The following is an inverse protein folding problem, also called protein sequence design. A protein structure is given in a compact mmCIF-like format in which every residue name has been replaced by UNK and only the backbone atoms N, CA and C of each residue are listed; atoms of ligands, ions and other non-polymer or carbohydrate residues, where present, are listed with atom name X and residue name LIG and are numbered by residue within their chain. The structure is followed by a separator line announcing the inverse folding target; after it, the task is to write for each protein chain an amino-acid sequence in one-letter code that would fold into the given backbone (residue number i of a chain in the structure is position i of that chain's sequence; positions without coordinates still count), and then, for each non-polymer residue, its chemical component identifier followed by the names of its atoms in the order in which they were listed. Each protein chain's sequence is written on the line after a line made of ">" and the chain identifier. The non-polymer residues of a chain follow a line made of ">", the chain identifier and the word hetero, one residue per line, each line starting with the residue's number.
data_IF_265987777785
#
_entry.id   IF_265987777785
#
_cell.length_a   1.000
_cell.length_b   1.000
_cell.length_c   1.000
_cell.angle_alpha   90.00
_cell.angle_beta   90.00
_cell.angle_gamma   90.00
#
_symmetry.space_group_name_H-M   'P 1'
#
loop_
_entity.id
_entity.type
_entity.pdbx_description
1 polymer ?
#
# COMPACT_ATOMS: atom_id res chain seq x y z
N UNK A 1 -8.60 33.01 -25.93
CA UNK A 1 -9.59 33.70 -24.88
C UNK A 1 -8.74 32.95 -23.24
N UNK A 2 -8.54 31.60 -23.29
CA UNK A 2 -8.49 30.45 -22.52
C UNK A 2 -6.78 31.23 -21.70
N UNK A 3 -5.71 31.52 -22.82
CA UNK A 3 -4.32 31.47 -21.85
C UNK A 3 -4.17 32.80 -21.43
N UNK A 4 -5.48 33.79 -21.81
CA UNK A 4 -5.08 35.40 -21.06
C UNK A 4 -5.92 35.26 -19.30
N UNK A 5 -6.68 34.18 -19.22
CA UNK A 5 -7.27 33.72 -17.73
C UNK A 5 -6.11 33.05 -17.09
N UNK A 6 -5.57 32.01 -17.36
CA UNK A 6 -4.39 31.76 -17.06
C UNK A 6 -3.53 32.15 -17.00
N UNK A 7 -2.87 33.05 -17.65
CA UNK A 7 -1.75 33.88 -16.99
C UNK A 7 -2.40 35.36 -16.33
N UNK A 8 -3.47 35.82 -16.18
CA UNK A 8 -4.00 36.51 -14.69
C UNK A 8 -4.09 35.79 -14.03
N UNK A 9 -4.20 34.40 -13.36
CA UNK A 9 -4.06 33.83 -12.18
C UNK A 9 -2.25 33.54 -11.84
N UNK A 10 -1.51 33.62 -13.36
CA UNK A 10 -0.17 33.07 -12.59
C UNK A 10 0.12 34.13 -12.49
N UNK A 11 0.01 35.73 -13.25
CA UNK A 11 0.31 37.21 -12.85
C UNK A 11 0.04 37.38 -11.47
N UNK A 12 -0.97 36.98 -10.77
CA UNK A 12 -1.67 37.40 -9.56
C UNK A 12 -0.49 36.55 -8.62
N UNK A 13 -0.31 35.64 -9.11
CA UNK A 13 0.64 34.70 -7.85
C UNK A 13 2.23 35.43 -8.06
N UNK A 14 2.55 36.31 -8.80
CA UNK A 14 3.94 36.68 -9.08
C UNK A 14 4.03 38.39 -8.91
N UNK A 15 3.05 39.26 -7.93
CA UNK A 15 3.56 40.02 -7.35
C UNK A 15 3.67 39.88 -5.83
N UNK A 16 4.46 39.22 -5.25
CA UNK A 16 4.61 39.39 -3.61
C UNK A 16 6.59 39.78 -3.48
N UNK A 17 6.79 40.37 -3.12
CA UNK A 17 7.80 40.53 -2.87
C UNK A 17 8.83 39.84 -1.91
N UNK A 18 9.95 39.37 -2.26
CA UNK A 18 11.26 38.15 -2.05
C UNK A 18 11.52 38.92 -0.56
N UNK A 19 10.73 38.82 0.49
CA UNK A 19 11.85 38.79 2.35
C UNK A 19 11.49 37.45 2.41
N UNK A 20 12.16 36.98 3.79
CA UNK A 20 12.35 35.64 4.38
C UNK A 20 11.61 35.54 5.46
N UNK A 21 10.81 34.55 5.89
CA UNK A 21 10.14 34.15 7.11
C UNK A 21 9.40 34.45 7.90
N UNK A 22 8.43 35.61 7.52
CA UNK A 22 7.25 35.53 8.10
C UNK A 22 6.09 34.87 7.60
N UNK A 23 6.19 34.70 6.12
CA UNK A 23 4.59 34.38 5.30
C UNK A 23 4.39 33.27 5.29
N UNK A 24 4.95 32.30 5.87
CA UNK A 24 4.80 31.32 5.71
C UNK A 24 3.48 30.72 6.83
N UNK A 25 3.58 31.13 7.54
CA UNK A 25 2.66 30.93 9.04
C UNK A 25 1.25 31.94 8.63
N UNK A 26 0.97 32.70 8.26
CA UNK A 26 -0.29 33.96 7.79
C UNK A 26 -0.45 32.93 6.96
N UNK A 27 -0.04 32.77 5.63
CA UNK A 27 -0.36 31.99 4.63
C UNK A 27 -1.52 30.95 5.36
N UNK A 28 -0.74 30.05 5.92
CA UNK A 28 -1.60 28.70 6.78
C UNK A 28 -2.51 28.66 7.46
N UNK A 29 -3.00 30.43 8.09
CA UNK A 29 -4.09 30.55 8.89
C UNK A 29 -4.63 31.19 7.68
N UNK A 30 -4.56 31.80 7.03
CA UNK A 30 -5.26 32.12 5.59
C UNK A 30 -5.76 31.25 4.61
N UNK A 31 -5.29 30.21 4.67
CA UNK A 31 -5.93 29.10 3.60
C UNK A 31 -6.64 28.43 4.48
N UNK A 32 -6.52 28.07 6.03
CA UNK A 32 -7.27 27.51 7.38
C UNK A 32 -8.67 28.71 7.36
N UNK A 33 -8.35 29.45 7.16
CA UNK A 33 -9.63 30.55 7.23
C UNK A 33 -10.45 29.99 6.07
N UNK A 34 -10.28 30.38 4.99
CA UNK A 34 -10.71 30.19 3.19
C UNK A 34 -11.20 28.40 3.42
N UNK A 35 -10.97 27.42 4.35
CA UNK A 35 -11.39 26.08 4.44
C UNK A 35 -12.25 26.03 5.37
N UNK A 36 -12.90 27.15 5.84
CA UNK A 36 -13.84 27.27 6.73
C UNK A 36 -15.07 28.20 6.52
N UNK A 37 -14.73 28.60 5.10
CA UNK A 37 -15.66 29.12 4.57
C UNK A 37 -16.55 28.21 3.63
N UNK A 38 -15.85 27.13 3.49
CA UNK A 38 -16.79 25.73 3.09
C UNK A 38 -17.73 25.26 3.53
N UNK A 39 -18.90 24.26 3.30
CA UNK A 39 -20.26 24.37 3.78
C UNK A 39 -19.78 23.41 5.27
N UNK A 40 -20.60 23.73 6.23
CA UNK A 40 -20.19 23.04 7.14
C UNK A 40 -20.65 21.36 7.40
N UNK A 41 -21.50 20.88 5.95
CA UNK A 41 -21.84 19.72 5.80
C UNK A 41 -20.71 18.82 5.17
N UNK A 42 -20.03 19.51 4.41
CA UNK A 42 -18.53 18.91 3.94
C UNK A 42 -16.97 18.66 4.19
N UNK A 43 -16.98 19.52 5.81
CA UNK A 43 -15.84 19.22 6.26
C UNK A 43 -16.20 19.39 7.87
N UNK A 44 -14.84 19.01 8.60
CA UNK A 44 -15.01 19.08 10.18
C UNK A 44 -13.91 19.89 10.49
N UNK A 45 -13.49 20.69 12.02
CA UNK A 45 -12.61 20.67 12.55
C UNK A 45 -12.22 19.95 13.83
N UNK A 46 -10.89 20.05 13.72
CA UNK A 46 -10.74 18.88 14.79
C UNK A 46 -9.32 19.94 15.61
N UNK A 47 -9.88 19.59 17.03
CA UNK A 47 -8.77 20.60 17.63
C UNK A 47 -8.54 19.49 18.73
N UNK A 48 -7.23 19.54 18.69
CA UNK A 48 -6.26 18.37 20.18
C UNK A 48 -5.21 19.26 20.50
N UNK A 49 -5.62 19.33 21.53
CA UNK A 49 -5.50 20.30 23.31
C UNK A 49 -4.19 19.68 23.80
N UNK A 50 -3.24 19.09 22.90
CA UNK A 50 -2.28 18.71 23.56
C UNK A 50 -0.95 19.97 23.84
N UNK A 51 0.25 19.60 24.47
CA UNK A 51 1.42 20.77 24.45
C UNK A 51 1.44 21.78 23.55
N UNK A 52 0.94 21.11 22.25
CA UNK A 52 1.27 22.13 21.09
C UNK A 52 -0.15 22.79 20.32
N UNK A 53 -0.80 21.94 20.96
CA UNK A 53 -2.49 22.59 20.61
C UNK A 53 -2.90 22.95 18.90
N UNK A 54 -3.28 21.58 18.46
CA UNK A 54 -3.46 21.94 16.96
C UNK A 54 -5.01 21.85 16.31
N UNK A 55 -4.90 22.74 15.26
CA UNK A 55 -6.12 22.69 14.66
C UNK A 55 -5.91 22.50 13.30
N UNK A 56 -7.18 21.54 13.03
CA UNK A 56 -7.04 20.99 11.21
C UNK A 56 -8.34 20.85 10.97
N UNK A 57 -8.42 21.15 9.69
CA UNK A 57 -9.80 21.26 8.94
C UNK A 57 -9.80 20.05 7.84
N UNK A 58 -11.00 19.08 8.13
CA UNK A 58 -10.92 17.80 7.51
C UNK A 58 -11.95 17.88 5.96
N UNK A 59 -11.61 17.62 5.13
CA UNK A 59 -12.59 17.73 4.40
C UNK A 59 -13.24 16.32 3.99
N UNK A 60 -14.58 16.18 4.50
CA UNK A 60 -14.80 15.03 4.51
C UNK A 60 -15.49 14.55 2.90
N UNK A 61 -15.95 15.62 2.45
CA UNK A 61 -16.75 15.80 1.32
C UNK A 61 -16.12 16.47 -0.07
N UNK A 62 -15.31 15.89 -0.88
CA UNK A 62 -14.21 16.60 -2.05
C UNK A 62 -15.24 17.14 -3.50
N UNK A 63 -16.71 16.35 -3.40
CA UNK A 63 -17.40 16.49 -4.69
C UNK A 63 -17.70 17.58 -5.39
N UNK A 64 -18.08 18.56 -4.69
CA UNK A 64 -18.39 20.17 -4.60
C UNK A 64 -17.50 21.10 -5.81
N UNK A 65 -15.91 20.30 -4.93
CA UNK A 65 -14.77 20.61 -5.69
C UNK A 65 -14.47 20.15 -6.84
N UNK A 66 -14.89 18.57 -6.84
CA UNK A 66 -14.59 18.18 -7.95
C UNK A 66 -15.44 18.62 -9.23
N UNK A 67 -17.37 18.87 -8.86
CA UNK A 67 -18.05 19.03 -9.72
C UNK A 67 -17.77 19.78 -10.28
N UNK A 68 -16.60 21.37 -10.10
CA UNK A 68 -16.48 22.32 -11.23
C UNK A 68 -15.53 22.13 -11.68
N UNK A 69 -14.66 20.96 -11.46
CA UNK A 69 -13.95 20.60 -12.74
C UNK A 69 -14.39 19.63 -13.74
N UNK A 70 -15.31 19.38 -13.49
CA UNK A 70 -16.03 18.24 -14.38
C UNK A 70 -17.01 18.59 -14.79
N UNK A 71 -17.55 19.79 -14.81
CA UNK A 71 -18.45 21.13 -15.90
C UNK A 71 -17.16 21.94 -16.54
N UNK A 72 -16.05 22.01 -15.96
CA UNK A 72 -15.15 22.54 -17.35
C UNK A 72 -14.57 22.04 -17.75
N UNK A 73 -14.63 20.83 -18.20
CA UNK A 73 -14.31 20.03 -18.47
C UNK A 73 -14.92 19.20 -20.03
N UNK A 74 -14.56 19.23 -21.34
CA UNK A 74 -15.41 18.49 -21.88
C UNK A 74 -15.50 17.01 -22.00
N UNK A 75 -14.45 16.70 -21.46
CA UNK A 75 -14.24 14.99 -21.05
C UNK A 75 -13.65 14.69 -19.82
N UNK A 76 -13.46 13.93 -18.56
CA UNK A 76 -12.63 13.44 -17.92
C UNK A 76 -12.22 12.40 -17.64
N UNK A 77 -11.02 11.96 -18.17
CA UNK A 77 -10.64 10.28 -17.70
C UNK A 77 -9.18 10.54 -16.87
N UNK A 78 -10.38 9.52 -15.63
CA UNK A 78 -9.34 8.91 -14.39
C UNK A 78 -8.93 7.52 -14.92
N UNK A 79 -7.59 7.46 -14.91
CA UNK A 79 -6.95 6.58 -14.78
C UNK A 79 -5.54 6.23 -14.20
N UNK A 80 -5.64 4.71 -13.47
CA UNK A 80 -5.12 4.18 -11.92
C UNK A 80 -4.85 2.82 -12.70
N UNK A 81 -3.64 1.84 -11.51
CA UNK A 81 -3.31 0.91 -11.59
C UNK A 81 -4.16 0.06 -10.31
N UNK A 82 -4.52 1.26 -9.06
CA UNK A 82 -4.97 0.24 -8.02
C UNK A 82 -6.26 1.45 -8.12
N UNK A 83 -7.30 1.72 -8.94
CA UNK A 83 -8.61 2.45 -8.44
C UNK A 83 -10.04 1.37 -7.80
N UNK A 84 -9.71 -0.22 -8.01
CA UNK A 84 -10.44 -0.69 -7.28
C UNK A 84 -10.56 -0.98 -5.99
N UNK A 85 -11.53 -0.59 -5.40
CA UNK A 85 -12.72 -0.18 -5.51
C UNK A 85 -13.15 0.54 -5.97
N UNK A 86 -14.00 1.61 -7.63
CA UNK A 86 -14.46 2.22 -8.00
C UNK A 86 -15.17 3.13 -7.85
N UNK A 87 -16.02 2.11 -6.67
CA UNK A 87 -17.78 3.38 -6.23
C UNK A 87 -17.33 4.40 -5.70
N UNK A 88 -16.27 4.65 -4.75
CA UNK A 88 -15.99 6.02 -4.51
C UNK A 88 -15.57 6.84 -5.72
N UNK A 89 -14.88 6.88 -6.66
CA UNK A 89 -14.63 7.61 -7.79
C UNK A 89 -16.18 8.13 -8.49
N UNK A 90 -16.66 6.95 -8.62
CA UNK A 90 -17.88 6.72 -9.11
C UNK A 90 -19.04 8.22 -8.43
N UNK A 91 -19.35 7.64 -6.90
CA UNK A 91 -19.63 8.78 -6.60
C UNK A 91 -19.19 10.67 -6.46
N UNK A 92 -17.76 10.57 -6.60
CA UNK A 92 -17.16 11.66 -6.20
C UNK A 92 -17.15 12.44 -7.67
N UNK A 93 -17.66 11.66 -8.94
CA UNK A 93 -17.77 12.14 -10.31
C UNK A 93 -19.12 12.40 -10.78
N UNK A 94 -19.98 11.79 -10.02
CA UNK A 94 -21.52 11.82 -10.46
C UNK A 94 -22.11 12.16 -8.85
N UNK A 95 -21.59 13.29 -8.52
CA UNK A 95 -22.74 14.07 -7.64
C UNK A 95 -23.42 14.86 -7.86
N UNK A 96 -23.60 15.11 -8.96
CA UNK A 96 -24.50 16.41 -9.88
C UNK A 96 -25.62 15.47 -10.06
N UNK A 97 -26.14 15.38 -9.36
CA UNK A 97 -27.65 14.57 -9.62
C UNK A 97 -28.86 15.11 -11.23
N UNK A 98 -27.89 16.07 -12.01
CA UNK A 98 -28.67 16.43 -13.18
C UNK A 98 -28.23 16.43 -14.61
N UNK A 99 -26.83 15.67 -14.58
CA UNK A 99 -25.66 15.04 -15.83
C UNK A 99 -26.53 13.75 -16.38
N UNK A 100 -26.86 13.84 -18.09
CA UNK A 100 -26.90 12.67 -18.23
C UNK A 100 -25.40 11.93 -18.98
N UNK A 101 -24.35 12.27 -17.96
CA UNK A 101 -23.30 12.37 -18.52
C UNK A 101 -22.74 10.79 -18.35
N UNK A 102 -22.34 10.34 -19.76
CA UNK A 102 -22.20 8.85 -19.75
C UNK A 102 -21.01 8.36 -19.05
N UNK A 103 -20.95 7.90 -17.90
CA UNK A 103 -19.66 6.89 -16.94
C UNK A 103 -19.43 5.91 -17.90
N UNK A 104 -18.10 5.67 -18.53
CA UNK A 104 -17.59 4.74 -19.05
C UNK A 104 -16.50 4.04 -18.61
N UNK A 105 -16.53 2.70 -17.56
CA UNK A 105 -15.38 2.28 -16.76
C UNK A 105 -15.08 1.28 -18.22
N UNK A 106 -13.75 1.43 -17.81
CA UNK A 106 -12.88 0.45 -19.23
C UNK A 106 -11.66 -0.76 -17.80
N UNK A 107 -12.05 -1.75 -17.97
CA UNK A 107 -11.54 -2.52 -17.11
C UNK A 107 -10.12 -3.52 -18.03
N UNK A 108 -8.97 -2.98 -17.74
CA UNK A 108 -7.96 -3.59 -18.33
C UNK A 108 -7.77 -4.68 -17.41
N UNK A 109 -7.56 -5.88 -18.42
CA UNK A 109 -6.90 -7.29 -17.27
C UNK A 109 -5.37 -6.59 -17.47
N UNK A 110 -4.68 -7.19 -16.10
CA UNK A 110 -3.12 -7.34 -16.07
C UNK A 110 -3.10 -8.34 -17.22
N UNK A 111 -1.43 -8.01 -17.71
CA UNK A 111 -1.02 -8.45 -18.99
C UNK A 111 -0.49 -9.72 -18.97
N UNK A 112 -0.77 -10.48 -17.76
CA UNK A 112 0.55 -11.49 -17.40
C UNK A 112 -0.36 -12.76 -17.19
N UNK A 113 -0.14 -13.88 -17.80
CA UNK A 113 -0.64 -14.96 -17.53
C UNK A 113 -0.88 -15.49 -16.25
N UNK A 114 -2.19 -15.86 -15.76
CA UNK A 114 -2.11 -16.44 -14.69
C UNK A 114 -0.99 -17.62 -13.65
N UNK A 115 -0.42 -18.49 -14.77
CA UNK A 115 0.44 -19.11 -14.39
C UNK A 115 2.32 -18.54 -14.20
N UNK A 116 2.51 -17.27 -14.54
CA UNK A 116 3.08 -16.64 -13.80
C UNK A 116 3.34 -16.12 -12.78
N UNK A 117 1.91 -16.13 -12.31
CA UNK A 117 1.64 -15.25 -11.04
C UNK A 117 1.44 -16.93 -10.00
N UNK A 118 1.93 -16.80 -8.76
CA UNK A 118 1.08 -17.57 -7.91
C UNK A 118 0.86 -16.31 -6.30
N UNK A 119 -0.84 -16.84 -6.03
CA UNK A 119 -1.02 -16.24 -5.25
C UNK A 119 -0.95 -16.74 -4.22
N UNK A 120 -0.66 -17.22 -2.93
CA UNK A 120 -0.74 -17.60 -1.42
C UNK A 120 -1.45 -17.01 -0.30
N UNK A 121 -2.40 -17.57 0.36
CA UNK A 121 -2.71 -17.12 1.99
C UNK A 121 -2.37 -17.78 2.43
N UNK A 122 -1.49 -17.55 3.35
CA UNK A 122 -0.69 -18.37 4.23
C UNK A 122 -1.26 -18.39 5.59
N UNK A 123 -2.52 -19.01 6.28
CA UNK A 123 -3.42 -18.65 7.54
C UNK A 123 -2.32 -19.66 8.74
N UNK A 124 -1.03 -20.47 8.38
CA UNK A 124 -0.86 -21.66 9.38
C UNK A 124 0.84 -21.36 9.22
N UNK A 125 1.30 -20.81 10.23
CA UNK A 125 2.87 -20.88 10.23
C UNK A 125 3.32 -22.27 10.29
N UNK A 126 4.79 -22.01 10.31
CA UNK A 126 5.74 -23.44 9.92
C UNK A 126 5.44 -24.07 11.72
N UNK A 127 4.97 -24.04 12.56
CA UNK A 127 4.91 -24.88 13.87
C UNK A 127 3.19 -24.32 14.20
N UNK A 128 2.53 -24.56 13.18
CA UNK A 128 0.97 -25.02 12.64
C UNK A 128 0.90 -23.77 13.55
N UNK A 129 1.25 -22.77 14.30
CA UNK A 129 0.42 -21.52 15.18
C UNK A 129 -0.09 -20.52 13.70
N UNK A 130 -1.53 -20.67 14.38
CA UNK A 130 -2.79 -19.63 13.12
C UNK A 130 -1.94 -18.04 13.29
N UNK A 131 -1.58 -17.59 12.02
CA UNK A 131 -1.19 -16.26 11.67
C UNK A 131 -2.06 -15.41 12.38
N UNK A 132 -2.17 -14.34 13.05
CA UNK A 132 -3.15 -13.20 13.27
C UNK A 132 -2.66 -12.26 13.53
N UNK A 133 -2.32 -11.89 12.67
CA UNK A 133 -1.33 -10.19 13.43
C UNK A 133 -2.14 -9.46 13.31
N UNK A 134 -3.50 -9.29 14.14
CA UNK A 134 -4.40 -8.01 14.56
C UNK A 134 -3.32 -7.18 15.90
N UNK A 135 -3.67 -5.91 16.10
CA UNK A 135 -2.94 -5.50 16.64
C UNK A 135 -2.79 -5.83 18.13
N UNK A 136 -3.42 -6.55 18.97
CA UNK A 136 -3.69 -7.32 19.97
C UNK A 136 -2.41 -8.04 19.91
N UNK A 137 -2.38 -9.35 18.81
CA UNK A 137 -1.52 -10.67 18.82
C UNK A 137 -0.26 -10.71 18.37
N UNK A 138 -0.26 -9.24 17.46
CA UNK A 138 1.59 -9.34 16.31
C UNK A 138 2.65 -9.18 17.27
N UNK A 139 2.46 -8.37 18.84
CA UNK A 139 3.47 -8.27 19.44
C UNK A 139 3.90 -9.77 20.11
N UNK A 140 3.28 -10.80 19.85
CA UNK A 140 3.65 -11.75 20.21
C UNK A 140 4.68 -12.39 20.29
N UNK A 141 5.80 -13.28 20.98
CA UNK A 141 7.07 -13.76 20.64
C UNK A 141 6.61 -14.90 19.49
N UNK A 142 5.60 -15.98 19.85
CA UNK A 142 5.30 -16.66 19.09
C UNK A 142 4.72 -16.41 17.40
N UNK A 143 4.17 -15.20 17.53
CA UNK A 143 3.97 -14.69 15.75
C UNK A 143 5.52 -14.33 15.08
N UNK A 144 6.13 -13.61 15.96
CA UNK A 144 7.67 -12.64 15.38
C UNK A 144 7.96 -14.07 14.93
N UNK A 145 8.63 -14.90 15.84
CA UNK A 145 9.05 -16.59 15.52
C UNK A 145 8.50 -17.05 14.09
N UNK A 146 7.42 -17.61 14.03
CA UNK A 146 6.55 -17.62 12.99
C UNK A 146 7.26 -17.13 11.91
N UNK A 147 7.14 -15.77 12.04
CA UNK A 147 7.30 -14.30 10.66
C UNK A 147 9.12 -14.95 10.34
N UNK A 148 10.26 -14.97 11.45
CA UNK A 148 11.30 -15.03 11.21
C UNK A 148 11.46 -17.24 10.38
N UNK A 149 10.90 -18.00 10.81
CA UNK A 149 10.90 -19.32 10.12
C UNK A 149 10.11 -19.30 8.80
N UNK A 150 8.89 -18.66 8.58
CA UNK A 150 8.47 -18.32 7.11
C UNK A 150 9.90 -17.46 6.65
N UNK A 151 10.49 -16.11 6.87
CA UNK A 151 11.15 -15.84 5.96
C UNK A 151 12.29 -16.45 5.89
N UNK A 152 12.94 -17.60 6.67
CA UNK A 152 14.06 -18.22 6.65
C UNK A 152 14.03 -19.27 5.23
N UNK A 153 13.28 -19.89 5.75
CA UNK A 153 12.16 -20.89 4.50
C UNK A 153 11.98 -20.09 3.25
N UNK A 154 11.54 -19.08 3.02
CA UNK A 154 11.29 -18.64 1.82
C UNK A 154 12.54 -17.92 1.02
N UNK A 155 13.59 -17.41 1.58
CA UNK A 155 14.77 -16.93 1.64
C UNK A 155 15.73 -17.48 0.89
N UNK A 156 15.35 -19.24 1.52
CA UNK A 156 16.37 -20.69 0.60
C UNK A 156 15.48 -21.36 -0.58
N UNK A 157 14.07 -21.15 -1.10
CA UNK A 157 13.78 -21.19 -2.11
C UNK A 157 13.51 -20.37 -3.28
N UNK A 158 13.28 -19.36 -2.89
CA UNK A 158 12.90 -17.97 -3.69
C UNK A 158 14.19 -17.73 -4.32
N UNK A 159 14.47 -17.43 -5.73
CA UNK A 159 15.54 -16.87 -6.66
C UNK A 159 15.28 -15.43 -6.47
N UNK A 160 16.29 -14.38 -6.47
CA UNK A 160 16.02 -13.13 -6.72
C UNK A 160 16.21 -12.31 -5.27
N UNK A 161 15.19 -11.39 -5.52
CA UNK A 161 14.81 -10.42 -4.77
C UNK A 161 13.78 -11.25 -3.72
N UNK A 162 13.44 -10.89 -2.58
CA UNK A 162 12.26 -10.63 -1.79
C UNK A 162 12.11 -9.70 -1.17
N UNK A 163 10.98 -8.88 -1.15
CA UNK A 163 10.40 -8.14 -0.83
C UNK A 163 9.21 -8.10 0.46
N UNK A 164 9.69 -7.76 2.10
CA UNK A 164 8.88 -8.35 2.89
C UNK A 164 7.96 -7.13 3.06
N UNK A 165 6.95 -7.09 3.34
CA UNK A 165 6.02 -5.67 3.45
C UNK A 165 5.69 -6.05 4.40
N UNK A 166 5.66 -4.63 5.61
CA UNK A 166 5.44 -4.64 7.26
C UNK A 166 4.50 -3.56 7.76
N UNK A 167 3.45 -4.09 8.42
CA UNK A 167 2.48 -2.75 8.66
C UNK A 167 3.11 -1.11 8.99
N UNK A 168 3.94 -0.86 9.97
CA UNK A 168 5.29 0.16 10.22
C UNK A 168 6.31 0.02 10.13
N UNK A 169 6.86 1.13 10.37
CA UNK A 169 8.14 0.75 10.40
C UNK A 169 8.66 0.78 12.38
N UNK A 170 7.62 1.21 12.97
CA UNK A 170 7.61 0.36 14.52
C UNK A 170 7.77 -0.76 14.39
N UNK A 171 6.96 -1.57 13.88
CA UNK A 171 6.93 -2.85 14.00
C UNK A 171 7.68 -3.82 13.05
N UNK A 172 8.00 -2.98 12.16
CA UNK A 172 9.56 -3.54 11.33
C UNK A 172 10.35 -3.72 12.08
N UNK A 173 10.93 -2.50 13.28
CA UNK A 173 11.96 -2.63 14.27
C UNK A 173 11.87 -3.69 14.56
N UNK A 174 10.76 -4.13 15.46
CA UNK A 174 10.38 -5.29 16.34
C UNK A 174 10.39 -6.37 15.87
N UNK A 175 10.39 -6.78 14.66
CA UNK A 175 10.56 -8.01 14.08
C UNK A 175 11.69 -7.66 13.98
N UNK A 176 12.57 -7.07 12.99
CA UNK A 176 13.80 -6.88 12.81
C UNK A 176 15.00 -7.34 14.60
N UNK A 177 14.77 -6.89 15.30
CA UNK A 177 14.88 -6.60 16.15
C UNK A 177 14.90 -8.59 17.06
N UNK A 178 13.57 -8.74 17.05
CA UNK A 178 13.54 -10.13 17.29
C UNK A 178 14.45 -11.12 16.87
N UNK A 179 14.17 -10.98 15.15
CA UNK A 179 14.61 -12.12 13.96
C UNK A 179 16.49 -11.48 14.43
N UNK A 180 17.44 -10.92 14.99
CA UNK A 180 18.55 -10.69 15.24
C UNK A 180 18.53 -11.10 16.22
N UNK A 181 17.79 -10.86 17.57
CA UNK A 181 18.19 -11.69 18.71
C UNK A 181 18.09 -13.05 18.85
N UNK A 182 17.57 -13.97 17.79
CA UNK A 182 17.30 -15.22 17.68
C UNK A 182 18.29 -16.00 16.04
N UNK A 183 19.08 -14.83 16.28
CA UNK A 183 19.96 -15.43 15.01
C UNK A 183 19.68 -16.15 13.84
N UNK A 184 18.38 -15.45 13.50
CA UNK A 184 17.38 -15.87 12.09
C UNK A 184 18.44 -14.76 11.11
N UNK A 185 18.50 -13.53 11.53
CA UNK A 185 19.47 -12.94 10.10
C UNK A 185 20.37 -13.40 9.71
N UNK A 186 21.20 -13.79 10.78
CA UNK A 186 22.55 -14.87 10.38
C UNK A 186 22.56 -15.91 9.53
N UNK A 187 21.11 -16.58 10.03
CA UNK A 187 20.95 -17.64 9.19
C UNK A 187 20.62 -17.27 7.98
N UNK A 188 19.47 -16.16 7.22
CA UNK A 188 19.24 -16.16 6.30
C UNK A 188 20.15 -14.98 5.52
N UNK A 189 20.97 -14.21 6.00
CA UNK A 189 22.38 -13.89 5.53
C UNK A 189 23.20 -14.76 4.72
N UNK A 190 23.38 -16.61 5.14
CA UNK A 190 23.96 -17.37 4.17
C UNK A 190 23.51 -17.66 2.91
N UNK A 191 22.53 -17.06 2.73
CA UNK A 191 21.87 -17.46 1.40
C UNK A 191 21.07 -15.99 0.79
N UNK A 192 20.48 -14.64 1.20
CA UNK A 192 20.60 -13.61 1.16
C UNK A 192 20.68 -12.21 1.47
N UNK A 193 21.51 -11.28 0.64
CA UNK A 193 21.94 -9.95 1.92
C UNK A 193 20.83 -9.78 2.27
N UNK A 194 20.60 -8.94 3.51
CA UNK A 194 19.35 -8.08 4.12
C UNK A 194 19.24 -6.80 3.73
N UNK A 195 18.20 -5.99 3.52
CA UNK A 195 18.37 -4.74 3.41
C UNK A 195 17.11 -4.15 4.45
N UNK A 196 16.78 -2.98 4.72
CA UNK A 196 16.03 -2.28 5.57
C UNK A 196 15.45 -1.42 4.81
N UNK A 197 14.08 -1.04 4.93
CA UNK A 197 13.79 0.40 4.04
C UNK A 197 14.69 1.68 5.19
N UNK A 198 15.14 2.38 4.82
CA UNK A 198 15.72 3.57 5.53
C UNK A 198 14.53 4.60 5.98
N UNK A 199 14.75 5.33 7.22
CA UNK A 199 13.69 6.33 7.66
C UNK A 199 13.72 7.62 7.52
N UNK A 200 15.02 7.99 5.80
CA UNK A 200 15.60 9.40 5.45
C UNK A 200 14.70 9.21 3.62
N UNK A 201 14.69 9.95 3.69
CA UNK A 201 14.59 10.13 1.79
C UNK A 201 15.84 10.25 1.12
N UNK A 202 16.53 10.76 1.47
CA UNK A 202 17.65 10.70 1.05
C UNK A 202 18.79 9.43 0.29
N UNK A 203 18.23 8.77 1.97
CA UNK A 203 19.24 7.04 1.54
C UNK A 203 18.40 6.20 1.00
N UNK A 204 17.23 6.20 -0.11
CA UNK A 204 16.49 5.63 -0.78
C UNK A 204 16.78 4.98 -1.81
N UNK A 205 17.62 5.67 -2.83
CA UNK A 205 18.23 5.94 -4.17
C UNK A 205 19.49 4.58 -3.68
N UNK A 206 20.32 4.89 -2.81
CA UNK A 206 21.41 4.57 -1.57
C UNK A 206 21.39 2.63 -1.36
N UNK A 207 20.18 2.59 -0.88
CA UNK A 207 19.59 0.98 -0.30
C UNK A 207 19.39 0.21 -1.56
N UNK A 208 18.00 1.09 -2.18
CA UNK A 208 17.78 0.10 -3.69
C UNK A 208 18.80 -0.11 -4.26
N UNK A 209 19.96 0.57 -4.52
CA UNK A 209 21.43 0.58 -5.76
C UNK A 209 21.97 -0.49 -4.86
N UNK A 210 21.90 -0.85 -3.74
CA UNK A 210 22.38 -2.10 -3.51
C UNK A 210 21.79 -3.29 -3.01
N UNK A 211 20.25 -3.27 -2.68
CA UNK A 211 19.91 -4.09 -3.06
C UNK A 211 19.84 -4.86 -4.92
N UNK A 212 19.17 -3.83 -5.50
CA UNK A 212 19.44 -4.47 -6.76
C UNK A 212 20.72 -4.90 -6.79
N UNK A 213 21.90 -4.42 -6.73
CA UNK A 213 22.91 -4.93 -7.01
C UNK A 213 23.46 -6.53 -6.41
N UNK A 214 23.16 -6.74 -5.16
CA UNK A 214 23.00 -8.00 -4.43
C UNK A 214 21.79 -8.99 -4.94
N UNK A 215 20.81 -8.82 -5.54
CA UNK A 215 20.17 -9.22 -6.57
C UNK A 215 20.31 -10.08 -7.55
N UNK A 216 21.63 -8.82 -8.65
CA UNK A 216 22.67 -9.03 -9.34
C UNK A 216 23.81 -10.49 -9.30
N UNK A 217 24.16 -9.94 -8.34
CA UNK A 217 25.36 -10.99 -7.93
C UNK A 217 24.88 -12.22 -7.36
N UNK A 218 25.00 -13.01 -8.14
CA UNK A 218 24.46 -14.66 -7.38
C UNK A 218 25.92 -15.17 -7.34
N UNK A 219 26.41 -15.20 -6.25
CA UNK A 219 28.12 -15.61 -6.36
C UNK A 219 27.99 -16.26 -4.93
N UNK A 220 28.35 -18.09 -5.87
CA UNK A 220 28.45 -19.16 -4.85
C UNK A 220 27.10 -19.77 -4.13
N UNK A 221 26.63 -19.20 -2.58
CA UNK A 221 25.45 -19.59 -1.95
C UNK A 221 24.39 -18.92 -2.15
N UNK A 222 25.22 -17.53 -2.49
CA UNK A 222 24.07 -16.31 -2.44
C UNK A 222 22.84 -16.61 -3.39
N UNK A 223 21.52 -16.17 -3.12
CA UNK A 223 20.91 -16.42 -4.26
C UNK A 223 20.01 -15.58 -4.48
N UNK A 224 20.31 -13.99 -3.82
CA UNK A 224 19.68 -12.85 -4.43
C UNK A 224 19.07 -12.07 -2.49
N UNK A 225 18.65 -10.96 -3.06
CA UNK A 225 18.44 -10.41 -1.51
C UNK A 225 17.14 -10.20 -0.96
N UNK A 226 17.08 -9.86 0.36
CA UNK A 226 15.48 -9.70 1.11
C UNK A 226 15.70 -7.90 1.70
N UNK A 227 14.28 -7.69 1.31
CA UNK A 227 14.17 -6.28 1.40
C UNK A 227 13.22 -6.60 2.73
N UNK A 228 13.79 -5.73 3.60
CA UNK A 228 12.10 -5.34 4.55
C UNK A 228 11.93 -3.89 4.51
N UNK A 229 10.58 -3.53 4.25
CA UNK A 229 9.71 -2.58 3.88
C UNK A 229 8.41 -2.50 4.58
N UNK A 230 7.87 -1.22 4.23
CA UNK A 230 6.73 -0.41 5.16
C UNK A 230 5.87 -0.78 3.99
N UNK A 231 4.85 -0.34 4.45
CA UNK A 231 3.52 -0.46 3.74
C UNK A 231 3.10 0.61 4.06
N UNK A 232 2.84 1.88 3.10
CA UNK A 232 3.11 3.30 2.79
C UNK A 232 4.36 3.98 3.11
N UNK A 233 5.43 3.18 3.16
CA UNK A 233 6.71 3.83 3.76
C UNK A 233 7.20 4.15 2.29
N UNK A 234 8.54 5.24 2.38
CA UNK A 234 8.74 5.72 1.23
C UNK A 234 9.24 4.80 -0.27
N UNK A 235 9.81 3.50 0.46
CA UNK A 235 10.12 2.24 -0.80
C UNK A 235 9.29 1.91 -1.67
N UNK A 236 7.81 1.74 -1.24
CA UNK A 236 6.36 0.82 -1.11
C UNK A 236 5.57 2.43 -2.30
N UNK A 237 6.18 3.45 -2.13
CA UNK A 237 5.57 4.85 -2.76
C UNK A 237 6.67 4.95 -4.56
N UNK A 238 6.00 4.66 -5.89
CA UNK A 238 7.16 4.76 -6.54
C UNK A 238 7.78 3.78 -7.04
N UNK A 239 8.42 3.16 -6.39
CA UNK A 239 9.35 1.55 -6.92
C UNK A 239 8.84 1.12 -7.74
N UNK A 240 9.27 -0.18 -8.46
CA UNK A 240 8.72 -1.23 -9.22
C UNK A 240 9.69 -1.86 -9.03
N UNK A 241 9.69 -3.35 -8.56
CA UNK A 241 10.53 -4.48 -8.35
C UNK A 241 10.64 -5.17 -9.06
N UNK A 242 10.89 -4.62 -10.74
CA UNK A 242 10.53 -6.23 -12.09
C UNK A 242 11.25 -6.81 -12.42
N UNK A 243 11.19 -8.18 -12.40
CA UNK A 243 11.82 -9.07 -12.41
C UNK A 243 12.43 -9.71 -11.36
N UNK A 244 13.97 -10.15 -11.44
CA UNK A 244 14.92 -10.84 -10.40
C UNK A 244 14.61 -9.70 -9.05
N UNK A 245 14.08 -8.65 -9.46
CA UNK A 245 13.98 -7.44 -7.71
C UNK A 245 13.24 -7.86 -7.26
N UNK A 246 11.85 -8.88 -7.66
CA UNK A 246 10.55 -8.66 -7.10
C UNK A 246 9.80 -10.24 -7.00
N UNK A 247 10.98 -11.08 -7.03
CA UNK A 247 10.25 -12.64 -7.77
C UNK A 247 9.65 -13.34 -6.23
N UNK A 248 9.60 -12.38 -5.07
CA UNK A 248 8.21 -12.67 -4.30
C UNK A 248 8.17 -11.32 -3.16
N UNK A 249 6.78 -11.00 -3.30
CA UNK A 249 6.01 -9.95 -2.54
C UNK A 249 5.49 -10.95 -1.68
N UNK A 250 5.90 -10.66 -0.09
CA UNK A 250 5.37 -10.96 0.86
C UNK A 250 4.72 -10.04 1.49
N UNK A 251 3.70 -9.98 2.13
CA UNK A 251 2.69 -8.75 2.89
C UNK A 251 2.46 -9.75 4.41
N UNK A 252 3.14 -9.16 5.58
CA UNK A 252 2.96 -9.32 7.00
C UNK A 252 1.65 -8.69 7.70
N UNK A 253 1.10 -9.73 7.69
CA UNK A 253 -0.62 -8.73 8.38
C UNK A 253 -1.05 -7.66 7.74
N UNK A 254 -2.25 -6.94 7.74
CA UNK A 254 -3.19 -6.36 7.15
C UNK A 254 -2.59 -4.98 7.64
N UNK A 255 -2.86 -4.16 6.96
CA UNK A 255 -1.72 -2.58 6.86
C UNK A 255 -3.10 -1.96 7.17
N UNK A 256 -4.14 -2.06 8.49
CA UNK A 256 -5.32 -1.51 8.61
C UNK A 256 -4.83 0.10 9.35
N UNK A 257 -5.66 1.23 8.58
CA UNK A 257 -4.99 2.08 9.61
C UNK A 257 -5.35 2.70 11.13
N UNK A 258 -5.19 3.22 11.79
CA UNK A 258 -5.78 3.19 13.20
C UNK A 258 -7.04 3.84 13.59
N UNK A 259 -7.77 2.72 13.66
CA UNK A 259 -9.56 2.92 13.90
C UNK A 259 -9.86 3.94 15.14
N UNK A 260 -9.07 4.45 15.88
CA UNK A 260 -8.84 5.52 16.80
C UNK A 260 -8.13 7.28 16.99
N UNK A 261 -7.94 7.23 15.18
CA UNK A 261 -7.67 8.23 14.27
C UNK A 261 -8.85 9.29 14.54
N UNK A 262 -9.30 10.68 15.11
CA UNK A 262 -10.09 11.63 14.77
C UNK A 262 -10.75 11.65 13.55
N UNK A 263 -9.71 11.87 12.46
CA UNK A 263 -9.90 11.73 11.40
C UNK A 263 -10.72 10.68 10.63
N UNK A 264 -10.02 9.62 10.57
CA UNK A 264 -10.58 8.56 9.94
C UNK A 264 -12.26 8.19 10.86
N UNK A 265 -12.31 8.30 12.35
CA UNK A 265 -13.76 8.55 12.91
C UNK A 265 -14.57 9.06 12.04
N UNK A 266 -14.07 10.43 12.16
CA UNK A 266 -15.51 11.68 11.28
C UNK A 266 -15.77 10.94 10.04
N UNK A 267 -14.49 10.41 9.16
CA UNK A 267 -15.02 10.25 7.75
C UNK A 267 -15.50 8.71 7.64
N UNK A 268 -14.82 8.02 8.74
CA UNK A 268 -16.29 6.77 8.99
C UNK A 268 -18.01 7.34 8.75
N UNK A 269 -18.06 7.80 10.03
CA UNK A 269 -19.24 8.49 10.64
C UNK A 269 -19.72 9.21 9.51
N UNK A 270 -19.24 9.90 8.61
CA UNK A 270 -19.88 11.01 7.72
C UNK A 270 -20.41 10.01 6.59
N UNK A 271 -19.89 9.02 6.14
CA UNK A 271 -19.87 7.76 5.13
C UNK A 271 -21.31 7.10 5.62
N UNK A 272 -21.01 6.39 6.73
CA UNK A 272 -22.18 6.17 7.67
C UNK A 272 -23.58 6.83 7.79
N UNK A 273 -23.40 8.19 8.08
CA UNK A 273 -24.44 8.93 7.55
C UNK A 273 -24.98 9.21 5.99
N UNK A 274 -24.19 9.23 5.15
CA UNK A 274 -24.29 9.92 3.48
C UNK A 274 -24.46 8.45 2.68
N UNK A 275 -23.70 7.85 2.88
CA UNK A 275 -24.06 6.41 1.85
C UNK A 275 -24.40 5.13 2.54
N UNK A 276 -24.73 5.11 3.99
CA UNK A 276 -25.54 4.21 4.49
C UNK A 276 -24.54 3.25 6.08
N UNK A 277 -25.28 2.78 6.97
CA UNK A 277 -24.90 2.40 7.84
C UNK A 277 -23.94 1.56 8.01
N UNK A 278 -22.79 0.96 6.96
CA UNK A 278 -21.85 0.16 7.07
C UNK A 278 -21.08 0.65 5.86
N UNK A 279 -21.44 1.89 5.38
CA UNK A 279 -20.05 2.18 4.34
C UNK A 279 -18.38 2.62 4.97
N UNK A 280 -18.75 3.33 6.51
CA UNK A 280 -17.42 3.41 7.31
C UNK A 280 -16.85 2.26 6.88
N UNK A 281 -17.07 1.13 7.78
CA UNK A 281 -16.36 -0.02 7.61
C UNK A 281 -15.79 -0.72 6.85
N UNK A 282 -16.94 -0.62 4.95
CA UNK A 282 -16.68 -1.11 4.16
C UNK A 282 -15.30 -0.05 3.75
N UNK A 283 -15.27 1.29 3.92
CA UNK A 283 -14.45 2.24 3.80
C UNK A 283 -13.10 1.81 4.36
N UNK A 284 -12.98 1.47 5.69
CA UNK A 284 -11.82 1.13 6.48
C UNK A 284 -11.43 -0.08 6.00
N UNK A 285 -11.78 -1.31 5.36
CA UNK A 285 -11.46 -2.32 4.95
C UNK A 285 -10.75 -2.04 2.99
N UNK A 286 -11.47 -1.27 3.07
CA UNK A 286 -10.88 -0.52 1.65
C UNK A 286 -9.53 -0.27 1.96
N UNK A 287 -9.45 0.80 2.33
CA UNK A 287 -8.12 1.61 2.73
C UNK A 287 -7.30 0.54 2.98
N UNK A 288 -7.62 -0.89 3.93
CA UNK A 288 -6.05 -2.01 3.76
C UNK A 288 -5.63 -2.37 2.68
N UNK A 289 -7.28 -2.48 1.79
CA UNK A 289 -6.72 -3.60 0.38
C UNK A 289 -6.15 -2.82 -0.13
N UNK A 290 -6.48 -1.36 -0.06
CA UNK A 290 -5.91 -0.75 -1.89
C UNK A 290 -4.34 -0.35 -1.11
N UNK A 291 -3.79 -0.51 0.21
CA UNK A 291 -2.52 -0.56 0.52
C UNK A 291 -2.03 -1.88 0.53
N UNK A 292 -2.33 -2.99 0.42
CA UNK A 292 -2.22 -4.61 0.52
C UNK A 292 -1.60 -4.22 -1.55
N UNK A 293 -2.66 -4.02 -2.48
CA UNK A 293 -3.04 -4.06 -3.61
C UNK A 293 -1.58 -3.35 -4.40
N UNK A 294 -1.57 -2.14 -3.54
CA UNK A 294 -0.39 -1.33 -3.87
C UNK A 294 1.00 -2.26 -3.67
N UNK A 295 1.13 -3.23 -3.11
CA UNK A 295 2.26 -3.88 -2.81
C UNK A 295 2.34 -4.88 -3.80
N UNK A 296 1.36 -5.82 -4.02
CA UNK A 296 1.13 -6.33 -4.93
C UNK A 296 1.48 -6.13 -6.07
N UNK A 297 0.96 -5.26 -6.72
CA UNK A 297 0.70 -4.46 -7.92
C UNK A 297 2.61 -4.06 -8.49
N UNK A 298 3.28 -4.22 -7.35
CA UNK A 298 5.10 -3.80 -7.42
C UNK A 298 5.81 -5.15 -8.08
N UNK A 299 5.13 -6.11 -7.85
CA UNK A 299 5.55 -7.53 -8.11
C UNK A 299 5.77 -7.94 -9.48
N UNK A 300 5.14 -7.60 -10.45
CA UNK A 300 4.89 -8.19 -11.90
C UNK A 300 4.75 -6.84 -12.71
N UNK A 301 5.57 -6.93 -13.17
CA UNK A 301 5.75 -5.40 -14.61
C UNK A 301 5.23 -5.67 -15.88
N UNK A 302 5.16 -7.21 -16.59
CA UNK A 302 5.31 -7.28 -17.83
C UNK A 302 4.68 -8.55 -18.28
N UNK A 303 3.91 -8.94 -19.37
CA UNK A 303 3.46 -10.44 -19.75
C UNK A 303 4.61 -11.44 -19.49
N UNK A 304 5.74 -11.51 -19.80
CA UNK A 304 6.87 -12.39 -19.48
C UNK A 304 7.16 -12.36 -18.16
N UNK A 305 7.25 -11.75 -17.06
CA UNK A 305 7.27 -11.39 -16.06
C UNK A 305 6.51 -12.39 -14.97
N UNK A 306 7.46 -12.94 -14.24
CA UNK A 306 7.00 -14.06 -12.72
C UNK A 306 6.80 -13.55 -11.60
N UNK A 307 5.98 -13.79 -10.41
CA UNK A 307 6.41 -13.48 -9.16
C UNK A 307 5.15 -14.17 -7.97
N UNK A 308 5.81 -14.57 -7.48
CA UNK A 308 4.76 -14.87 -5.92
C UNK A 308 4.71 -13.78 -4.98
N UNK A 309 3.32 -14.09 -4.43
CA UNK A 309 2.50 -13.50 -4.13
C UNK A 309 1.99 -14.35 -2.80
N UNK A 310 2.86 -13.75 -1.64
CA UNK A 310 2.68 -14.50 0.09
C UNK A 310 2.11 -13.24 1.09
N UNK A 311 0.83 -14.09 1.26
CA UNK A 311 0.19 -13.23 1.93
C UNK A 311 -0.53 -13.82 3.27
N UNK A 312 0.84 -13.19 4.40
CA UNK A 312 0.98 -13.74 5.33
C UNK A 312 -0.04 -13.10 6.64
N UNK A 313 -1.05 -13.57 6.95
CA UNK A 313 -2.33 -13.64 8.16
C UNK A 313 -3.67 -14.21 7.38
N UNK A 314 -4.18 -15.59 8.37
CA UNK A 314 -5.14 -15.83 7.92
C UNK A 314 -6.34 -15.15 7.90
N UNK A 315 -6.56 -13.63 7.82
CA UNK A 315 -7.52 -12.72 7.41
C UNK A 315 -7.69 -12.93 5.85
N UNK A 316 -7.05 -12.93 5.24
CA UNK A 316 -6.50 -12.79 4.15
C UNK A 316 -7.43 -13.76 3.10
N UNK A 317 -7.45 -15.04 3.69
CA UNK A 317 -8.16 -15.99 3.37
C UNK A 317 -10.08 -15.92 3.17
N UNK A 318 -10.30 -14.74 4.10
CA UNK A 318 -11.72 -14.42 4.18
C UNK A 318 -11.99 -14.07 2.84
N UNK A 319 -13.57 -14.75 2.14
CA UNK A 319 -14.10 -14.26 1.40
C UNK A 319 -14.12 -12.61 0.56
N UNK A 320 -14.52 -11.87 1.76
CA UNK A 320 -14.44 -10.34 1.25
C UNK A 320 -13.48 -10.19 1.13
N UNK A 321 -12.07 -10.39 2.00
CA UNK A 321 -10.88 -10.04 1.80
C UNK A 321 -10.02 -10.09 0.39
N UNK A 322 -10.25 -11.73 -0.36
CA UNK A 322 -10.21 -12.38 -1.45
C UNK A 322 -10.19 -11.50 -2.45
N UNK A 323 -11.95 -11.53 -2.53
CA UNK A 323 -12.90 -10.63 -3.59
C UNK A 323 -12.16 -9.12 -3.83
N UNK A 324 -11.41 -8.68 -2.80
CA UNK A 324 -10.69 -7.56 -2.94
C UNK A 324 -8.86 -6.96 -3.41
N UNK A 325 -8.65 -8.73 -3.65
CA UNK A 325 -7.49 -8.32 -4.24
C UNK A 325 -7.44 -8.30 -5.77
N UNK A 326 -5.90 -8.52 -6.27
CA UNK A 326 -6.56 -7.72 -8.05
C UNK A 326 -6.62 -9.21 -8.43
N UNK A 327 -7.18 -9.36 -9.73
CA UNK A 327 -7.98 -10.26 -10.50
C UNK A 327 -6.91 -11.18 -10.65
N UNK A 328 -5.79 -10.78 -11.33
CA UNK A 328 -4.50 -11.78 -11.62
C UNK A 328 -3.94 -12.34 -10.61
N UNK A 329 -4.28 -11.97 -9.74
CA UNK A 329 -3.67 -12.71 -8.08
C UNK A 329 -4.88 -14.06 -7.86
N UNK A 330 -5.97 -13.19 -7.74
CA UNK A 330 -7.02 -13.91 -7.75
C UNK A 330 -7.18 -15.45 -8.82
N UNK A 331 -6.85 -15.43 -9.79
CA UNK A 331 -6.92 -16.79 -10.77
C UNK A 331 -6.28 -17.70 -10.58
N UNK A 332 -4.92 -17.40 -9.81
CA UNK A 332 -3.92 -18.22 -9.02
C UNK A 332 -4.05 -18.47 -7.61
N UNK A 333 -4.63 -17.74 -7.00
CA UNK A 333 -5.00 -17.83 -5.61
C UNK A 333 -5.26 -18.74 -4.82
N UNK A 334 -4.40 -19.55 -3.88
CA UNK A 334 -4.83 -20.42 -3.08
C UNK A 334 -4.75 -20.54 -1.31
N UNK A 335 -5.86 -20.09 -1.05
CA UNK A 335 -6.21 -19.70 0.76
C UNK A 335 -6.12 -20.73 1.23
N UNK A 336 -6.37 -21.06 2.74
CA UNK A 336 -6.29 -21.46 3.73
C UNK A 336 -5.00 -22.21 3.78
N UNK A 337 -3.88 -22.01 3.33
CA UNK A 337 -2.47 -22.93 3.44
C UNK A 337 -1.89 -23.11 4.67
N UNK A 338 -2.08 -24.32 4.57
CA UNK A 338 -0.48 -24.18 5.97
C UNK A 338 0.90 -24.50 5.02
N UNK A 339 1.88 -24.19 5.65
CA UNK A 339 3.28 -23.86 5.84
C UNK A 339 3.78 -24.45 4.85
N UNK A 340 3.64 -26.64 4.79
CA UNK A 340 4.46 -27.48 4.42
C UNK A 340 3.74 -27.38 2.87
N UNK A 341 2.22 -26.74 2.76
CA UNK A 341 1.72 -27.06 1.29
C UNK A 341 2.40 -25.91 0.33
N UNK A 342 2.16 -24.37 1.50
CA UNK A 342 2.44 -22.99 0.71
C UNK A 342 3.97 -23.28 0.07
N UNK A 343 5.50 -24.18 0.99
CA UNK A 343 6.53 -24.35 0.42
C UNK A 343 6.72 -25.60 -0.60
N UNK A 344 6.27 -26.24 -0.64
CA UNK A 344 5.77 -27.48 -2.09
C UNK A 344 5.38 -26.44 -2.89
N UNK A 345 4.59 -25.59 -3.15
CA UNK A 345 3.40 -24.71 -3.72
C UNK A 345 4.66 -23.66 -4.90
N UNK A 346 5.44 -23.09 -3.12
CA UNK A 346 6.46 -22.03 -4.01
C UNK A 346 7.27 -22.61 -4.80
N UNK A 347 8.33 -23.78 -4.31
CA UNK A 347 8.97 -24.31 -4.84
C UNK A 347 9.03 -24.93 -6.30
N UNK A 348 7.97 -25.46 -6.33
CA UNK A 348 7.42 -26.00 -7.85
C UNK A 348 6.83 -24.83 -8.46
N UNK A 349 6.67 -23.89 -8.47
CA UNK A 349 6.40 -22.45 -9.08
C UNK A 349 7.70 -22.13 -9.56
N UNK A 350 9.28 -21.92 -9.06
CA UNK A 350 9.91 -21.25 -9.43
C UNK A 350 10.79 -22.64 -10.22
N UNK A 351 10.56 -23.69 -9.89
CA UNK A 351 10.90 -24.77 -10.29
C UNK A 351 10.62 -24.81 -11.87
N UNK A 352 9.70 -24.58 -12.07
CA UNK A 352 8.74 -24.73 -13.72
C UNK A 352 9.46 -23.42 -14.34
N UNK A 353 9.63 -22.26 -13.94
CA UNK A 353 10.29 -21.39 -14.37
C UNK A 353 11.43 -20.76 -14.60
N UNK A 354 12.18 -21.89 -13.98
CA UNK A 354 13.95 -22.29 -13.87
C UNK A 354 13.93 -22.89 -15.39
N UNK A 355 13.38 -23.97 -15.65
CA UNK A 355 13.07 -24.88 -17.06
C UNK A 355 12.57 -23.94 -18.60
N UNK A 356 12.09 -22.69 -18.55
CA UNK A 356 12.37 -21.88 -19.06
C UNK A 356 13.11 -20.95 -19.74
#
# INVERSE_FOLDING_TARGET
>A
MLNRKLKKMLEFKRMLPTETSAGSGLYAVLDFLEMLCDRSENGRVLAQGDQNGQLKYLLLNPAEHFSEVVRQCRSVIVAGGTMEPISEFQALLTSNKNDTDSLNIVRCEHVVPPQNVLGVCLSKGPTNVNLNFSYENRMSNELLSEVGRILRNICSIVPGGVVCFLPSYSYEQTVYEHLKTNKVIEAITKKKAIFREPKSASDVDQVLNKFASAVKNKDGDHNGALLLSVVGGKLSEGLNFSDDLGRCVMVVGMPYPNVKSPELQEKMNYLNKTAGGSAGNIYYENLCMKAVNQCIGRAVRHANDYSCVLLVDERYSRPQTMSALPSFVQKSLISNCNFGTTISNIARFFARHKEK
#
